data_IF_520144613633
#
_entry.id   IF_520144613633
#
_cell.length_a   1.000
_cell.length_b   1.000
_cell.length_c   1.000
_cell.angle_alpha   90.00
_cell.angle_beta   90.00
_cell.angle_gamma   90.00
#
_symmetry.space_group_name_H-M   'P 1'
#
loop_
_entity.id
_entity.type
_entity.pdbx_description
1 polymer ?
#
# COMPACT_ATOMS: atom_id res chain seq x y z
N UNK A 1 53.18 39.96 10.52
CA UNK A 1 53.25 39.33 9.46
C UNK A 1 52.00 37.78 9.51
N UNK A 2 51.80 37.46 10.27
CA UNK A 2 50.65 36.54 10.79
C UNK A 2 49.22 36.87 10.11
N UNK A 3 48.83 37.99 10.22
CA UNK A 3 47.50 38.85 10.22
C UNK A 3 47.30 38.55 8.80
N UNK A 4 48.35 39.01 8.31
CA UNK A 4 47.91 39.49 6.68
C UNK A 4 47.88 38.28 5.52
N UNK A 5 48.44 37.19 5.95
CA UNK A 5 47.84 35.84 5.17
C UNK A 5 46.61 35.08 5.84
N UNK A 6 46.21 35.30 6.78
CA UNK A 6 44.98 35.00 7.15
C UNK A 6 43.42 36.03 6.44
N UNK A 7 43.63 37.47 6.18
CA UNK A 7 42.87 38.04 5.25
C UNK A 7 42.97 37.64 3.93
N UNK A 8 44.49 37.25 3.07
CA UNK A 8 44.13 37.30 1.80
C UNK A 8 43.69 35.68 1.39
N UNK A 9 43.65 34.78 2.86
CA UNK A 9 42.82 33.16 1.90
C UNK A 9 41.46 33.51 2.53
N UNK A 10 41.34 34.45 3.65
CA UNK A 10 39.38 34.25 3.59
C UNK A 10 38.67 34.79 2.45
N UNK A 11 39.94 36.42 1.56
CA UNK A 11 39.16 37.01 0.81
C UNK A 11 39.13 35.88 -0.89
N UNK A 12 40.07 35.01 -0.79
CA UNK A 12 39.87 33.98 -1.82
C UNK A 12 38.70 33.35 -1.95
N UNK A 13 38.31 32.64 -0.68
CA UNK A 13 37.33 31.76 -0.11
C UNK A 13 35.98 32.45 -0.96
N UNK A 14 35.70 33.76 -0.02
CA UNK A 14 34.90 34.27 -0.15
C UNK A 14 34.71 34.71 -1.83
N UNK A 15 35.32 34.65 -2.76
CA UNK A 15 35.33 35.44 -4.14
C UNK A 15 34.52 34.00 -4.88
N UNK A 16 35.34 32.81 -4.41
CA UNK A 16 35.23 31.15 -4.99
C UNK A 16 33.62 31.27 -4.97
N UNK A 17 33.13 31.34 -3.63
CA UNK A 17 31.39 31.07 -3.27
C UNK A 17 31.04 32.35 -4.24
N UNK A 18 31.13 33.18 -4.40
CA UNK A 18 30.35 34.01 -4.98
C UNK A 18 30.07 33.90 -6.42
N UNK A 19 31.41 33.72 -7.03
CA UNK A 19 31.63 33.20 -8.58
C UNK A 19 30.43 31.93 -8.57
N UNK A 20 30.84 30.57 -7.52
CA UNK A 20 29.90 29.63 -7.35
C UNK A 20 28.14 29.71 -7.62
N UNK A 21 28.07 30.81 -6.63
CA UNK A 21 26.50 31.37 -6.68
C UNK A 21 25.93 31.73 -8.02
N UNK A 22 26.96 32.80 -8.35
CA UNK A 22 26.64 33.68 -10.27
C UNK A 22 26.27 32.75 -10.83
N UNK A 23 27.22 31.60 -11.08
CA UNK A 23 27.02 30.59 -12.30
C UNK A 23 26.27 29.27 -12.14
N UNK A 24 25.91 29.22 -10.81
CA UNK A 24 24.25 28.60 -10.71
C UNK A 24 23.16 29.76 -10.76
N UNK A 25 22.55 30.32 -11.07
CA UNK A 25 21.79 31.47 -10.66
C UNK A 25 21.91 32.09 -12.44
N UNK A 26 22.82 32.44 -13.23
CA UNK A 26 23.05 33.26 -14.05
C UNK A 26 23.86 32.31 -15.86
N UNK A 27 24.11 31.15 -15.18
CA UNK A 27 24.87 30.33 -16.16
C UNK A 27 24.10 30.31 -17.63
N UNK A 28 24.63 29.97 -18.73
CA UNK A 28 23.92 29.82 -19.66
C UNK A 28 22.85 28.47 -19.55
N UNK A 29 22.04 28.26 -19.72
CA UNK A 29 20.92 26.95 -19.89
C UNK A 29 21.39 26.45 -21.12
N UNK A 30 21.35 25.15 -21.45
CA UNK A 30 21.33 24.28 -22.83
C UNK A 30 20.04 24.54 -22.87
N UNK A 31 19.58 25.33 -24.33
CA UNK A 31 18.16 24.97 -24.75
C UNK A 31 17.78 22.99 -24.93
N UNK A 32 17.30 22.51 -24.77
CA UNK A 32 16.92 21.26 -24.92
C UNK A 32 15.48 21.43 -25.69
N UNK A 33 16.05 21.42 -27.32
CA UNK A 33 15.52 21.04 -28.24
C UNK A 33 14.03 20.29 -27.99
N UNK A 34 13.21 20.43 -28.45
CA UNK A 34 11.87 19.59 -28.38
C UNK A 34 11.75 18.66 -29.74
N UNK A 35 11.54 17.84 -29.20
CA UNK A 35 11.20 16.14 -30.39
C UNK A 35 9.74 16.63 -31.54
N UNK A 36 10.62 16.69 -32.46
CA UNK A 36 10.15 16.88 -33.82
C UNK A 36 8.68 15.73 -33.70
N UNK A 37 7.04 16.21 -33.81
CA UNK A 37 6.10 15.74 -34.37
C UNK A 37 6.04 14.79 -35.41
N UNK A 38 6.23 13.66 -35.67
CA UNK A 38 6.58 12.65 -36.53
C UNK A 38 4.55 12.27 -36.94
N UNK A 39 4.56 13.03 -38.67
CA UNK A 39 2.95 12.90 -38.93
C UNK A 39 2.62 11.61 -38.76
N UNK A 40 1.44 11.50 -38.86
CA UNK A 40 0.47 10.84 -39.19
C UNK A 40 0.63 10.26 -40.78
N UNK A 41 0.80 9.15 -40.71
CA UNK A 41 0.44 8.44 -42.13
C UNK A 41 -1.01 7.75 -42.52
N UNK A 42 -1.31 8.10 -43.68
CA UNK A 42 -2.79 7.71 -44.33
C UNK A 42 -2.96 6.15 -43.91
N UNK A 43 -4.22 6.74 -43.60
CA UNK A 43 -5.13 4.93 -43.74
C UNK A 43 -5.29 4.26 -44.73
N UNK A 44 -4.99 3.24 -45.26
CA UNK A 44 -5.27 2.18 -46.58
C UNK A 44 -6.88 2.06 -46.27
N UNK A 45 -6.92 2.15 -47.43
CA UNK A 45 -8.48 1.89 -47.37
C UNK A 45 -8.78 0.47 -48.16
N UNK A 46 -8.98 -0.64 -46.86
CA UNK A 46 -9.36 -1.81 -47.78
C UNK A 46 -11.23 -2.05 -49.05
N UNK A 47 -10.66 -2.30 -50.10
CA UNK A 47 -11.82 -2.55 -50.57
C UNK A 47 -12.54 -3.52 -50.17
N UNK A 48 -13.61 -3.55 -50.20
CA UNK A 48 -14.60 -4.33 -50.56
C UNK A 48 -14.88 -4.92 -52.02
N UNK A 49 -14.06 -6.76 -51.47
CA UNK A 49 -14.96 -7.54 -52.70
C UNK A 49 -16.49 -8.07 -52.32
N UNK A 50 -17.04 -7.98 -53.91
CA UNK A 50 -18.52 -8.11 -54.07
C UNK A 50 -18.37 -10.05 -54.07
N UNK A 51 -19.46 -10.54 -52.72
CA UNK A 51 -19.90 -11.47 -53.33
C UNK A 51 -20.69 -12.11 -54.36
N UNK A 52 -21.00 -12.67 -55.09
CA UNK A 52 -21.71 -13.54 -55.50
C UNK A 52 -23.03 -14.24 -54.70
N UNK A 53 -24.34 -14.59 -55.28
CA UNK A 53 -24.69 -15.47 -54.34
C UNK A 53 -25.38 -16.71 -55.10
N UNK A 54 -25.19 -17.53 -53.79
CA UNK A 54 -25.57 -18.99 -54.17
C UNK A 54 -25.02 -20.04 -53.61
N UNK A 55 -26.44 -20.62 -52.50
CA UNK A 55 -26.36 -21.64 -52.09
C UNK A 55 -27.12 -21.67 -50.82
N UNK A 56 -28.07 -22.23 -51.32
CA UNK A 56 -29.34 -22.29 -49.69
C UNK A 56 -28.93 -23.96 -48.86
N UNK A 57 -28.27 -23.74 -47.97
CA UNK A 57 -27.87 -24.69 -46.83
C UNK A 57 -28.43 -24.20 -45.63
N UNK A 58 -30.13 -24.70 -45.22
CA UNK A 58 -30.86 -24.86 -44.54
C UNK A 58 -30.04 -25.36 -43.14
N UNK A 59 -30.27 -25.08 -41.96
CA UNK A 59 -29.28 -25.10 -40.52
C UNK A 59 -30.76 -25.06 -39.66
N UNK A 60 -31.92 -25.51 -39.61
CA UNK A 60 -32.07 -25.50 -38.19
C UNK A 60 -31.77 -26.27 -37.17
N UNK A 61 -30.67 -25.47 -36.84
CA UNK A 61 -30.40 -25.56 -35.28
C UNK A 61 -31.00 -24.63 -33.88
N UNK A 62 -31.56 -25.61 -33.16
CA UNK A 62 -32.57 -24.70 -32.41
C UNK A 62 -31.44 -24.16 -31.67
N UNK A 63 -31.88 -22.73 -31.48
CA UNK A 63 -30.92 -21.29 -30.29
C UNK A 63 -31.56 -21.66 -28.63
N UNK A 64 -32.17 -23.28 -28.19
CA UNK A 64 -32.08 -23.14 -26.39
C UNK A 64 -31.51 -23.54 -25.77
N UNK A 65 -30.24 -24.07 -26.09
CA UNK A 65 -29.59 -24.77 -24.87
C UNK A 65 -28.20 -24.11 -24.75
N UNK A 66 -27.97 -22.89 -25.19
CA UNK A 66 -26.98 -22.33 -24.53
C UNK A 66 -26.56 -20.49 -23.76
N UNK A 67 -27.76 -20.72 -22.88
CA UNK A 67 -27.80 -19.97 -22.00
C UNK A 67 -27.04 -20.73 -20.33
N UNK A 68 -25.97 -21.38 -20.24
CA UNK A 68 -25.28 -21.76 -19.74
C UNK A 68 -24.03 -20.33 -18.67
N UNK A 69 -24.52 -19.99 -18.22
CA UNK A 69 -24.47 -19.16 -16.43
C UNK A 69 -23.09 -18.25 -17.08
N UNK A 70 -23.98 -16.84 -17.15
CA UNK A 70 -22.98 -16.10 -17.12
C UNK A 70 -22.82 -15.70 -14.98
N UNK A 71 -21.91 -15.64 -15.07
CA UNK A 71 -21.11 -15.67 -13.75
C UNK A 71 -22.09 -14.65 -12.92
N UNK A 72 -23.00 -14.81 -11.53
CA UNK A 72 -23.66 -14.23 -11.18
C UNK A 72 -23.50 -13.01 -10.57
N UNK A 73 -24.04 -11.63 -11.08
CA UNK A 73 -22.89 -10.34 -10.70
C UNK A 73 -22.78 -10.23 -9.18
N UNK A 74 -21.46 -10.21 -9.09
CA UNK A 74 -20.96 -10.20 -7.29
C UNK A 74 -21.88 -9.50 -6.10
N UNK A 75 -21.96 -10.19 -5.12
CA UNK A 75 -23.64 -9.63 -4.86
C UNK A 75 -22.92 -8.52 -3.96
N UNK A 76 -23.26 -7.28 -4.63
CA UNK A 76 -22.98 -6.01 -3.95
C UNK A 76 -22.82 -6.02 -2.50
N UNK A 77 -22.10 -5.78 -1.48
CA UNK A 77 -22.26 -5.93 -0.35
C UNK A 77 -23.78 -4.68 0.06
N UNK A 78 -24.38 -5.38 1.30
CA UNK A 78 -25.40 -4.35 1.28
C UNK A 78 -24.96 -2.77 1.51
N UNK A 79 -25.91 -1.83 0.87
CA UNK A 79 -25.50 0.01 1.38
C UNK A 79 -25.85 -0.26 3.16
N UNK A 80 -24.72 0.74 3.48
CA UNK A 80 -24.71 0.69 4.65
C UNK A 80 -25.98 0.52 5.88
N UNK A 81 -25.88 0.07 6.86
CA UNK A 81 -27.36 -0.31 7.58
C UNK A 81 -27.29 0.97 8.36
N UNK A 82 -26.18 1.86 8.54
CA UNK A 82 -26.00 2.92 9.51
C UNK A 82 -26.45 3.92 8.44
N UNK A 83 -27.40 5.05 8.70
CA UNK A 83 -27.57 5.97 7.88
C UNK A 83 -26.81 7.19 7.79
N UNK A 84 -26.21 7.25 9.29
CA UNK A 84 -25.35 8.37 9.58
C UNK A 84 -23.77 7.74 9.36
N UNK A 85 -23.69 6.87 9.24
CA UNK A 85 -21.89 6.06 8.88
C UNK A 85 -21.28 7.03 8.61
N UNK A 86 -19.77 7.10 8.99
CA UNK A 86 -18.85 7.91 8.29
C UNK A 86 -18.94 7.53 6.79
N UNK A 87 -19.00 6.40 6.09
CA UNK A 87 -18.80 5.79 5.23
C UNK A 87 -17.57 6.30 4.50
N UNK A 88 -17.43 5.66 3.09
CA UNK A 88 -16.23 6.42 2.14
C UNK A 88 -17.01 7.91 1.00
N UNK A 89 -16.06 8.89 1.29
CA UNK A 89 -16.63 9.86 0.42
C UNK A 89 -16.32 9.99 -0.91
N UNK A 90 -14.66 9.23 -1.08
CA UNK A 90 -14.54 9.05 -2.24
C UNK A 90 -13.36 8.13 -2.66
N UNK A 91 -13.46 7.23 -3.47
CA UNK A 91 -12.03 6.58 -3.90
C UNK A 91 -11.23 6.87 -4.83
N UNK A 92 -10.08 7.06 -4.75
CA UNK A 92 -8.83 7.64 -5.35
C UNK A 92 -8.03 6.72 -5.92
N UNK A 93 -7.97 6.30 -7.37
CA UNK A 93 -7.35 5.53 -7.59
C UNK A 93 -5.65 5.85 -7.72
N UNK A 94 -4.65 4.85 -7.89
CA UNK A 94 -3.39 5.83 -7.67
C UNK A 94 -2.27 4.49 -8.77
N UNK A 95 -1.80 5.53 -9.65
CA UNK A 95 -0.95 5.27 -10.51
C UNK A 95 0.21 5.04 -9.46
N UNK A 96 0.42 3.74 -9.95
CA UNK A 96 1.85 3.54 -8.91
C UNK A 96 3.11 3.09 -9.79
N UNK A 97 3.37 3.85 -11.02
CA UNK A 97 4.25 3.94 -11.61
C UNK A 97 5.87 4.55 -11.21
N UNK A 98 6.93 4.27 -11.00
CA UNK A 98 8.36 4.80 -10.56
C UNK A 98 7.89 5.17 -9.47
N UNK A 99 7.14 5.00 -8.39
CA UNK A 99 7.11 4.59 -6.86
C UNK A 99 6.73 6.04 -6.41
N UNK A 100 5.64 6.35 -6.52
CA UNK A 100 5.18 7.48 -6.09
C UNK A 100 5.24 7.63 -4.26
N UNK A 101 5.13 8.34 -3.52
CA UNK A 101 5.72 8.52 -2.26
C UNK A 101 4.49 9.55 -1.77
N UNK A 102 3.21 9.26 -0.36
CA UNK A 102 2.75 9.68 0.49
C UNK A 102 2.94 9.79 1.78
N UNK A 103 2.32 10.96 2.27
CA UNK A 103 2.36 11.53 3.54
C UNK A 103 3.49 12.31 3.52
N UNK A 104 3.41 13.29 4.43
CA UNK A 104 4.08 14.91 4.42
C UNK A 104 5.17 14.94 5.45
N UNK A 105 5.49 13.46 6.01
CA UNK A 105 6.34 13.27 6.88
C UNK A 105 7.97 13.05 6.46
N UNK A 106 7.20 12.45 5.18
CA UNK A 106 8.68 11.74 4.43
C UNK A 106 8.57 12.69 3.17
N UNK A 107 7.33 12.28 2.83
CA UNK A 107 7.21 12.83 0.66
C UNK A 107 6.15 14.00 0.82
N UNK A 108 6.60 15.09 0.31
CA UNK A 108 6.01 16.31 0.48
C UNK A 108 5.13 16.60 -1.13
N UNK A 109 5.34 16.10 -1.77
CA UNK A 109 5.19 16.24 -3.41
C UNK A 109 3.55 16.01 -3.75
N UNK A 110 3.09 15.23 -3.41
CA UNK A 110 1.50 14.97 -3.85
C UNK A 110 0.46 15.11 -2.44
N UNK A 111 0.03 16.09 -2.92
CA UNK A 111 -0.83 16.91 -1.97
C UNK A 111 -2.44 16.43 -2.64
N UNK A 112 -3.14 15.28 -2.22
CA UNK A 112 -4.27 14.61 -2.51
C UNK A 112 -5.35 15.33 -1.85
N UNK A 113 -5.40 15.10 -1.18
CA UNK A 113 -6.30 14.80 0.13
C UNK A 113 -7.08 16.86 -0.07
N UNK A 114 -8.29 16.80 0.06
CA UNK A 114 -8.71 17.81 0.14
C UNK A 114 -9.11 18.53 1.91
N UNK A 115 -9.70 19.35 2.11
CA UNK A 115 -9.96 19.75 3.51
C UNK A 115 -10.59 19.23 4.23
N UNK A 116 -10.61 18.68 5.48
CA UNK A 116 -11.26 17.45 6.54
C UNK A 116 -11.48 16.44 5.71
N UNK A 117 -10.24 16.07 4.87
CA UNK A 117 -10.06 14.38 4.37
C UNK A 117 -9.03 14.01 4.93
N UNK A 118 -9.30 12.36 5.68
CA UNK A 118 -8.31 11.36 6.08
C UNK A 118 -7.89 10.16 5.67
N UNK A 119 -7.16 9.78 5.50
CA UNK A 119 -6.40 8.16 4.87
C UNK A 119 -6.34 7.57 6.02
N UNK A 120 -7.38 6.57 6.24
CA UNK A 120 -6.98 5.09 7.70
C UNK A 120 -6.00 4.29 6.89
N UNK A 121 -5.21 4.02 8.09
CA UNK A 121 -3.91 3.40 7.52
C UNK A 121 -3.65 2.25 8.86
N UNK A 122 -3.09 1.42 8.71
CA UNK A 122 -3.31 0.01 9.85
C UNK A 122 -1.69 -0.74 9.26
N UNK A 123 -0.63 -0.90 10.38
CA UNK A 123 0.47 -1.60 9.96
C UNK A 123 0.28 -2.19 11.36
N UNK A 124 1.34 -4.17 10.45
CA UNK A 124 1.79 -4.54 11.61
C UNK A 124 0.79 -6.00 12.08
N UNK A 125 -0.51 -5.53 11.63
CA UNK A 125 -1.25 -7.05 11.38
C UNK A 125 -1.09 -7.86 10.24
N UNK A 126 -1.43 -9.05 10.27
CA UNK A 126 -3.10 -9.19 11.09
C UNK A 126 -2.81 -10.08 12.45
N UNK A 127 -3.12 -9.57 12.96
CA UNK A 127 -3.12 -10.22 14.93
C UNK A 127 -4.66 -10.65 15.24
N UNK A 128 -4.50 -11.42 16.09
CA UNK A 128 -5.88 -12.34 16.96
C UNK A 128 -6.56 -11.30 17.55
N UNK A 129 -7.84 -11.49 17.41
CA UNK A 129 -8.82 -10.51 18.75
C UNK A 129 -8.69 -9.13 18.45
N UNK A 130 -7.38 -8.54 17.43
CA UNK A 130 -7.34 -6.60 17.76
C UNK A 130 -7.95 -6.54 16.18
N UNK A 131 -7.15 -7.30 15.23
CA UNK A 131 -7.17 -6.67 14.06
C UNK A 131 -8.85 -7.05 13.18
N UNK A 132 -9.88 -8.08 13.76
CA UNK A 132 -11.23 -8.40 13.70
C UNK A 132 -11.70 -7.54 14.48
N UNK A 133 -11.43 -6.67 15.67
CA UNK A 133 -12.45 -6.02 16.22
C UNK A 133 -11.72 -4.47 15.52
N UNK A 134 -10.56 -4.25 15.22
CA UNK A 134 -10.67 -2.97 13.82
C UNK A 134 -11.34 -3.24 13.05
N UNK A 135 -11.64 -4.51 11.89
CA UNK A 135 -12.37 -4.76 11.09
C UNK A 135 -14.06 -4.39 11.10
N UNK A 136 -14.47 -4.98 12.68
CA UNK A 136 -16.04 -4.53 13.26
C UNK A 136 -16.37 -3.23 13.53
N UNK A 137 -14.86 -2.72 13.89
CA UNK A 137 -15.29 -0.98 13.86
C UNK A 137 -15.28 -0.10 12.76
N UNK A 138 -14.34 -0.29 11.79
CA UNK A 138 -14.21 -0.08 10.15
C UNK A 138 -15.83 -0.21 9.47
N UNK A 139 -16.39 -1.60 9.86
CA UNK A 139 -17.83 -2.18 9.03
C UNK A 139 -19.04 -1.55 9.71
N UNK A 140 -19.01 -1.31 11.35
CA UNK A 140 -20.27 -0.07 12.02
C UNK A 140 -19.34 1.01 10.96
N UNK A 141 -18.89 1.48 10.88
CA UNK A 141 -19.11 2.91 10.37
C UNK A 141 -19.09 2.88 8.58
N UNK A 142 -19.02 1.40 8.05
CA UNK A 142 -19.08 1.89 6.38
C UNK A 142 -17.44 1.78 5.89
N UNK A 143 -16.47 2.26 6.58
CA UNK A 143 -15.72 2.85 6.24
C UNK A 143 -14.64 1.99 5.96
N UNK A 144 -13.32 2.47 4.49
CA UNK A 144 -12.51 1.42 4.53
C UNK A 144 -11.07 2.12 4.76
N UNK A 145 -10.28 1.11 4.80
CA UNK A 145 -8.44 1.99 4.92
C UNK A 145 -7.47 0.83 4.26
N UNK A 146 -6.28 1.56 4.20
CA UNK A 146 -5.09 0.81 3.65
C UNK A 146 -4.35 -0.23 5.22
N UNK A 147 -3.86 -1.25 4.74
CA UNK A 147 -3.13 -2.29 5.41
C UNK A 147 -2.03 -2.91 5.13
N UNK A 148 -0.96 -2.36 6.06
CA UNK A 148 0.17 -2.67 5.88
C UNK A 148 0.77 -3.77 6.84
N UNK A 149 0.42 -5.24 6.14
CA UNK A 149 0.81 -6.24 7.14
C UNK A 149 1.96 -7.06 7.06
N UNK A 150 2.69 -6.98 7.72
CA UNK A 150 3.81 -7.87 8.41
C UNK A 150 3.71 -8.92 7.69
N UNK A 151 4.91 -9.85 6.92
CA UNK A 151 5.12 -10.61 6.04
C UNK A 151 4.92 -12.17 7.15
N UNK A 152 5.35 -11.78 8.03
CA UNK A 152 5.47 -12.97 9.29
C UNK A 152 3.87 -13.25 9.68
N UNK A 153 3.43 -12.57 9.81
CA UNK A 153 1.94 -12.20 10.50
C UNK A 153 1.12 -12.70 9.81
N UNK A 154 1.40 -12.20 8.27
CA UNK A 154 -0.11 -12.61 7.21
C UNK A 154 0.53 -13.95 7.19
N UNK A 155 1.24 -14.73 7.47
CA UNK A 155 1.53 -16.29 7.49
C UNK A 155 1.34 -17.15 8.56
N UNK A 156 1.31 -16.14 9.66
CA UNK A 156 0.32 -16.91 11.03
C UNK A 156 -0.64 -16.73 11.18
N UNK A 157 -1.23 -15.46 10.45
CA UNK A 157 -3.08 -15.36 10.59
C UNK A 157 -3.46 -15.25 8.92
N UNK A 158 -3.52 -15.62 8.33
CA UNK A 158 -3.94 -15.75 6.34
C UNK A 158 -5.17 -15.77 6.56
N UNK A 159 -6.10 -16.67 7.49
CA UNK A 159 -7.61 -16.63 7.78
C UNK A 159 -8.31 -14.91 7.80
N UNK A 160 -7.68 -14.48 8.82
CA UNK A 160 -7.76 -13.21 9.24
C UNK A 160 -7.60 -11.89 8.16
N UNK A 161 -6.30 -12.17 7.30
CA UNK A 161 -5.77 -11.24 6.31
C UNK A 161 -6.85 -11.06 5.27
N UNK A 162 -7.61 -12.33 4.91
CA UNK A 162 -8.47 -12.60 4.32
C UNK A 162 -10.27 -11.99 4.46
N UNK A 163 -10.14 -11.78 6.11
CA UNK A 163 -11.53 -11.28 6.18
C UNK A 163 -11.19 -9.46 5.65
N UNK A 164 -9.84 -8.93 6.19
CA UNK A 164 -9.55 -7.68 5.21
C UNK A 164 -9.88 -7.61 3.86
N UNK A 165 -9.78 -8.33 3.52
CA UNK A 165 -9.35 -8.40 1.73
C UNK A 165 -11.05 -8.35 1.56
N UNK A 166 -12.25 -9.20 2.32
CA UNK A 166 -13.34 -9.98 2.30
C UNK A 166 -13.76 -8.31 2.41
N UNK A 167 -13.72 -7.93 3.37
CA UNK A 167 -14.23 -6.33 3.60
C UNK A 167 -13.89 -5.25 3.04
N UNK A 168 -13.20 -5.45 2.05
CA UNK A 168 -12.86 -4.54 0.63
C UNK A 168 -11.71 -3.37 1.12
N UNK A 169 -11.11 -3.59 2.18
CA UNK A 169 -9.75 -2.43 2.41
C UNK A 169 -8.68 -3.13 1.77
N UNK A 170 -8.05 -2.12 1.14
CA UNK A 170 -6.61 -2.27 0.48
C UNK A 170 -5.39 -2.74 1.12
N UNK A 171 -4.81 -3.56 0.48
CA UNK A 171 -3.68 -4.27 1.31
C UNK A 171 -2.21 -4.38 0.65
N UNK A 172 -1.37 -3.93 1.21
CA UNK A 172 -0.13 -3.48 1.01
C UNK A 172 0.85 -4.59 1.51
N UNK A 173 2.08 -4.00 1.82
CA UNK A 173 3.12 -4.83 2.38
C UNK A 173 4.20 -4.35 3.53
N UNK A 174 4.55 -4.04 4.70
CA UNK A 174 5.37 -4.02 5.96
C UNK A 174 6.51 -4.94 5.93
N UNK A 175 7.52 -5.11 4.92
CA UNK A 175 8.38 -6.09 4.87
C UNK A 175 8.10 -7.77 5.49
N UNK A 176 8.84 -8.72 4.97
CA UNK A 176 8.80 -10.15 5.98
C UNK A 176 8.57 -10.03 6.99
N UNK A 177 9.67 -9.16 8.14
CA UNK A 177 10.00 -9.34 9.55
C UNK A 177 10.11 -7.96 10.36
N UNK A 178 9.48 -7.35 9.92
CA UNK A 178 9.79 -5.93 10.56
C UNK A 178 10.69 -5.33 10.84
N UNK A 179 12.26 -5.34 10.11
CA UNK A 179 13.18 -5.17 10.37
C UNK A 179 13.61 -3.70 9.83
N UNK A 180 14.43 -2.78 10.58
CA UNK A 180 14.40 -1.36 10.03
C UNK A 180 15.46 -1.48 8.98
N UNK A 181 15.26 -1.12 7.68
CA UNK A 181 15.69 -1.26 5.83
C UNK A 181 16.87 0.15 6.02
N UNK A 182 16.84 1.01 7.37
CA UNK A 182 17.93 2.29 7.08
C UNK A 182 18.78 1.40 8.19
N UNK A 183 18.84 0.09 8.39
CA UNK A 183 19.88 -0.08 9.79
C UNK A 183 21.40 -0.32 9.61
N UNK A 184 22.20 0.22 9.46
CA UNK A 184 24.05 0.29 9.65
C UNK A 184 24.43 -1.04 9.21
N UNK A 185 23.37 -2.00 9.16
CA UNK A 185 23.74 -3.61 8.94
C UNK A 185 23.53 -4.41 7.41
N UNK A 186 22.23 -3.12 7.29
CA UNK A 186 21.51 -3.73 6.25
C UNK A 186 22.26 -3.62 4.62
N UNK A 187 22.05 -4.85 3.82
CA UNK A 187 22.79 -4.96 2.53
C UNK A 187 21.82 -4.49 1.66
N UNK A 188 21.96 -4.02 0.31
CA UNK A 188 20.83 -4.07 -0.71
C UNK A 188 19.88 -5.20 -0.70
N UNK A 189 20.72 -6.36 -0.68
CA UNK A 189 20.60 -7.81 -1.44
C UNK A 189 18.98 -8.11 0.24
N UNK A 190 19.79 -8.01 1.16
CA UNK A 190 19.11 -8.09 2.39
C UNK A 190 17.64 -7.27 2.40
N UNK A 191 17.88 -5.87 1.99
CA UNK A 191 16.47 -4.95 1.99
C UNK A 191 15.38 -5.59 1.28
N UNK A 192 15.92 -5.79 -0.04
CA UNK A 192 14.98 -6.51 -1.49
C UNK A 192 14.55 -7.64 -0.94
N UNK A 193 15.32 -8.51 -0.63
CA UNK A 193 14.72 -9.89 0.29
C UNK A 193 13.73 -9.39 1.53
N UNK A 194 13.62 -8.98 2.19
CA UNK A 194 12.92 -8.58 2.95
C UNK A 194 11.48 -7.53 2.40
N UNK A 195 11.70 -6.84 1.24
CA UNK A 195 10.63 -6.77 0.56
C UNK A 195 10.29 -7.45 -0.29
N UNK A 196 10.37 -8.44 -1.03
CA UNK A 196 9.95 -9.18 -1.45
C UNK A 196 9.27 -10.21 -1.08
N UNK A 197 9.92 -10.80 -0.13
CA UNK A 197 9.49 -11.98 0.51
C UNK A 197 8.41 -11.13 1.60
N UNK A 198 8.14 -10.05 2.01
CA UNK A 198 6.89 -9.22 2.81
C UNK A 198 5.85 -9.91 1.63
N UNK A 199 6.14 -9.30 0.13
CA UNK A 199 4.85 -9.11 -0.99
C UNK A 199 4.35 -10.54 -0.99
N UNK A 200 5.45 -11.81 -1.28
CA UNK A 200 5.13 -12.91 -1.64
C UNK A 200 4.16 -13.79 -0.54
N UNK A 201 4.58 -13.51 0.94
CA UNK A 201 3.90 -13.87 1.63
C UNK A 201 2.37 -13.45 2.02
N UNK A 202 2.22 -12.18 1.72
CA UNK A 202 0.90 -11.66 1.80
C UNK A 202 0.10 -12.19 0.66
N UNK A 203 0.52 -12.18 -0.32
CA UNK A 203 -0.13 -12.58 -2.24
C UNK A 203 -0.17 -14.31 -0.97
N UNK A 204 0.37 -15.05 -0.62
CA UNK A 204 0.33 -16.46 -0.31
C UNK A 204 -0.74 -16.77 0.82
N UNK A 205 -1.10 -15.20 1.78
CA UNK A 205 -1.89 -15.11 2.79
C UNK A 205 -3.17 -14.69 2.19
N UNK A 206 -3.39 -14.25 1.25
CA UNK A 206 -4.64 -13.72 0.14
C UNK A 206 -5.38 -14.75 -0.56
N UNK A 207 -4.16 -15.56 -0.84
CA UNK A 207 -4.43 -16.20 -2.63
C UNK A 207 -4.57 -15.43 -3.64
N UNK A 208 -4.22 -14.04 -4.04
CA UNK A 208 -4.19 -13.29 -4.72
C UNK A 208 -3.13 -11.91 -4.70
N UNK A 209 -2.70 -10.98 -5.49
CA UNK A 209 -1.86 -10.18 -5.64
C UNK A 209 -2.36 -9.00 -4.81
N UNK A 210 -1.25 -8.24 -3.96
CA UNK A 210 -1.89 -7.36 -2.95
C UNK A 210 -2.05 -6.26 -3.98
N UNK A 211 -1.80 -4.99 -3.63
CA UNK A 211 -1.86 -3.63 -3.86
C UNK A 211 -0.19 -3.32 -4.43
N UNK A 212 0.49 -2.58 -5.02
CA UNK A 212 1.94 -2.16 -5.37
C UNK A 212 2.11 -0.94 -4.46
N UNK A 213 1.36 -1.29 -2.81
CA UNK A 213 1.50 -0.18 -1.79
C UNK A 213 2.68 -0.61 -0.99
N UNK A 214 3.39 -0.03 0.36
CA UNK A 214 5.01 -0.04 0.87
C UNK A 214 4.65 0.54 1.87
N UNK A 215 4.69 0.25 3.30
CA UNK A 215 5.53 1.33 4.15
C UNK A 215 6.58 0.51 4.98
N UNK A 216 8.03 1.36 5.13
CA UNK A 216 8.60 0.73 5.73
C UNK A 216 8.77 0.78 7.28
N UNK A 217 9.37 -0.35 7.76
CA UNK A 217 9.30 -0.21 9.16
C UNK A 217 9.82 0.96 10.12
N UNK A 218 9.38 1.73 11.03
CA UNK A 218 10.01 3.19 11.87
C UNK A 218 9.96 3.94 11.13
N UNK A 219 8.91 3.87 9.53
CA UNK A 219 9.00 4.81 8.58
C UNK A 219 10.56 5.37 8.24
N UNK A 220 11.65 4.52 8.34
CA UNK A 220 13.09 4.66 7.89
C UNK A 220 12.96 4.17 6.97
N UNK A 221 13.69 5.08 5.96
CA UNK A 221 13.77 4.51 4.54
C UNK A 221 15.42 5.27 4.31
N UNK A 222 15.76 4.60 3.14
CA UNK A 222 17.05 5.14 3.02
C UNK A 222 17.36 4.70 1.21
N UNK A 223 17.70 5.48 -0.08
CA UNK A 223 17.71 5.72 -1.17
C UNK A 223 17.48 4.55 -1.86
N UNK A 224 18.29 3.69 -1.60
CA UNK A 224 18.43 2.22 -2.40
C UNK A 224 17.31 1.50 -2.55
N UNK A 225 16.59 1.31 -1.26
CA UNK A 225 15.14 0.54 -1.11
C UNK A 225 14.57 1.63 -1.70
N UNK A 226 14.52 2.61 -1.92
CA UNK A 226 13.20 3.65 -2.62
C UNK A 226 13.41 3.39 -3.81
N UNK A 227 14.47 3.45 -4.13
CA UNK A 227 14.84 3.80 -5.72
C UNK A 227 14.67 1.99 -6.48
N UNK A 228 15.21 1.20 -5.28
CA UNK A 228 14.30 -0.38 -6.04
C UNK A 228 13.12 -0.55 -5.85
N UNK A 229 12.31 -0.08 -4.73
CA UNK A 229 10.78 0.15 -4.80
C UNK A 229 10.33 1.00 -6.35
N UNK A 230 10.49 2.17 -6.66
CA UNK A 230 10.81 2.70 -7.90
C UNK A 230 10.34 1.82 -8.98
N UNK A 231 11.79 0.84 -9.05
CA UNK A 231 11.68 -0.36 -10.30
C UNK A 231 10.95 -0.74 -10.24
N UNK A 232 9.94 -1.24 -9.34
CA UNK A 232 8.90 -2.57 -9.17
C UNK A 232 7.62 -1.23 -9.31
N UNK A 233 7.57 -0.25 -9.27
CA UNK A 233 6.32 0.44 -9.14
C UNK A 233 5.57 0.39 -7.93
N UNK A 234 6.14 0.46 -6.85
CA UNK A 234 5.72 0.66 -5.70
C UNK A 234 5.17 1.65 -5.14
N UNK A 235 4.27 1.91 -4.73
CA UNK A 235 4.08 3.32 -4.04
C UNK A 235 4.74 3.62 -2.74
N UNK A 236 4.94 4.13 -1.91
CA UNK A 236 5.86 4.52 -0.92
C UNK A 236 5.19 4.93 -0.04
N UNK A 237 4.82 5.00 1.56
CA UNK A 237 3.65 5.33 2.30
C UNK A 237 4.20 5.80 3.41
N UNK A 238 4.55 6.70 3.84
CA UNK A 238 4.76 7.74 5.52
C UNK A 238 3.27 7.87 5.86
N UNK A 239 3.17 8.77 6.78
CA UNK A 239 2.26 9.20 7.10
C UNK A 239 2.08 10.85 7.53
N UNK A 240 0.97 11.37 7.83
CA UNK A 240 0.83 13.14 8.00
C UNK A 240 0.52 13.43 9.51
N UNK A 241 -0.25 12.00 10.33
CA UNK A 241 -0.24 11.65 11.64
C UNK A 241 -0.03 10.73 12.46
N UNK A 242 1.15 10.61 13.18
CA UNK A 242 1.17 9.47 13.97
C UNK A 242 -0.11 10.04 15.18
N UNK A 243 -0.65 8.03 15.56
CA UNK A 243 -1.71 8.18 16.46
C UNK A 243 -0.60 7.77 17.78
N UNK A 244 0.73 7.19 17.70
CA UNK A 244 1.48 6.92 18.85
C UNK A 244 0.79 5.73 19.25
N UNK A 245 0.24 4.72 19.31
CA UNK A 245 -0.41 3.92 19.70
C UNK A 245 0.79 2.83 20.16
N UNK A 246 1.99 2.86 19.37
CA UNK A 246 2.69 1.41 20.18
C UNK A 246 3.67 1.47 20.93
N UNK A 247 3.64 3.34 22.04
CA UNK A 247 4.09 4.04 23.14
C UNK A 247 3.49 3.01 24.22
N UNK A 248 4.25 2.45 25.04
CA UNK A 248 3.83 1.77 26.20
C UNK A 248 3.09 2.56 27.18
N UNK A 249 3.06 3.85 27.22
CA UNK A 249 1.73 4.46 27.88
C UNK A 249 0.65 4.87 27.51
N UNK A 250 0.63 4.03 26.01
CA UNK A 250 -0.90 4.59 25.04
C UNK A 250 -1.68 3.72 25.61
N UNK A 251 -2.69 4.14 25.58
CA UNK A 251 -4.42 3.99 25.91
C UNK A 251 -5.27 4.77 25.01
N UNK A 252 -6.41 4.17 24.91
CA UNK A 252 -7.34 4.63 23.88
C UNK A 252 -7.74 5.82 23.86
N UNK A 253 -7.94 6.54 25.01
CA UNK A 253 -7.74 8.37 25.53
C UNK A 253 -6.88 9.12 24.42
N UNK A 254 -5.78 8.30 24.48
CA UNK A 254 -4.18 9.26 24.36
C UNK A 254 -4.34 9.09 23.10
N UNK A 255 -4.47 7.73 22.07
CA UNK A 255 -4.71 7.81 20.86
C UNK A 255 -5.34 8.38 20.24
N UNK A 256 -6.81 8.62 20.72
CA UNK A 256 -8.00 9.57 20.49
C UNK A 256 -7.33 11.48 20.25
N UNK A 257 -7.07 11.20 21.09
CA UNK A 257 -6.56 12.42 21.50
C UNK A 257 -5.31 13.62 20.56
N UNK A 258 -4.54 12.41 20.15
CA UNK A 258 -2.98 12.66 19.91
C UNK A 258 -3.33 12.99 17.96
N UNK A 259 -4.72 12.04 17.37
CA UNK A 259 -4.74 11.86 16.38
C UNK A 259 -5.96 13.22 16.00
N UNK A 260 -6.88 13.48 17.29
CA UNK A 260 -7.60 14.51 16.87
C UNK A 260 -7.27 15.97 16.79
N UNK A 261 -5.92 15.98 18.08
CA UNK A 261 -5.28 17.34 18.20
C UNK A 261 -4.01 17.42 16.85
N UNK A 262 -3.51 16.95 16.21
CA UNK A 262 -2.69 16.86 14.76
C UNK A 262 -3.84 16.93 13.93
N UNK A 263 -5.10 16.27 13.89
CA UNK A 263 -5.88 16.82 12.65
C UNK A 263 -6.74 18.09 12.77
N UNK A 264 -6.65 18.72 13.80
CA UNK A 264 -7.32 20.25 14.29
C UNK A 264 -6.13 21.32 13.79
N UNK A 265 -4.78 21.08 13.70
CA UNK A 265 -3.86 21.87 12.99
C UNK A 265 -3.76 21.57 11.37
N UNK A 266 -3.62 20.25 11.19
CA UNK A 266 -3.27 20.12 9.77
C UNK A 266 -4.75 20.27 9.03
N UNK A 267 -5.76 19.68 9.33
CA UNK A 267 -7.15 19.76 8.91
C UNK A 267 -7.24 18.31 7.93
N UNK A 268 -6.53 17.82 7.64
CA UNK A 268 -6.53 16.61 6.79
C UNK A 268 -5.14 15.71 7.06
N UNK A 269 -5.42 14.42 6.61
CA UNK A 269 -4.10 14.03 6.59
C UNK A 269 -4.34 12.12 6.32
N UNK A 270 -3.10 11.17 6.11
CA UNK A 270 -3.01 9.81 6.66
C UNK A 270 -2.78 9.91 7.62
N UNK A 271 -3.12 8.95 8.41
CA UNK A 271 -2.96 8.42 9.82
C UNK A 271 -2.34 6.88 10.23
N UNK A 272 -1.45 6.88 10.92
CA UNK A 272 -1.04 5.81 10.86
C UNK A 272 -1.54 5.10 11.69
N UNK A 273 -2.05 4.30 12.38
CA UNK A 273 -2.07 3.04 13.44
C UNK A 273 -1.64 1.62 13.28
N UNK A 274 -1.62 0.58 14.30
CA UNK A 274 -1.43 -0.25 14.08
C UNK A 274 -2.00 -1.18 14.66
N UNK A 275 -3.15 -2.19 13.45
CA UNK A 275 -4.30 -2.95 13.93
C UNK A 275 -3.83 -4.49 14.77
N UNK A 276 -2.67 -4.55 15.16
CA UNK A 276 -2.21 -5.52 15.48
C UNK A 276 -2.20 -5.23 17.79
N UNK A 277 -2.45 -3.57 17.99
CA UNK A 277 -2.24 -3.17 19.27
C UNK A 277 -3.89 -3.38 19.94
N UNK A 278 -3.83 -4.19 20.83
CA UNK A 278 -5.24 -4.05 21.71
C UNK A 278 -5.61 -2.51 22.08
N UNK A 279 -4.96 -1.53 22.23
CA UNK A 279 -5.43 0.17 22.66
C UNK A 279 -6.18 0.31 21.23
N UNK A 280 -5.01 0.32 20.20
CA UNK A 280 -5.82 0.93 18.90
C UNK A 280 -7.18 -0.04 18.50
N UNK A 281 -7.74 -0.82 19.17
CA UNK A 281 -8.67 -1.66 18.72
C UNK A 281 -9.84 -0.99 19.31
N UNK A 282 -9.25 -0.74 20.83
CA UNK A 282 -10.49 0.17 21.66
C UNK A 282 -10.53 1.56 21.48
N UNK A 283 -9.37 1.82 20.78
CA UNK A 283 -9.93 3.37 20.41
C UNK A 283 -10.48 3.70 19.64
N UNK A 284 -10.52 2.84 18.37
CA UNK A 284 -11.02 3.02 16.93
C UNK A 284 -12.63 3.36 16.78
N UNK A 285 -13.62 2.85 17.83
CA UNK A 285 -15.11 3.22 17.76
C UNK A 285 -14.86 4.67 17.90
N UNK A 286 -14.33 4.95 18.97
CA UNK A 286 -14.36 6.47 19.68
C UNK A 286 -13.80 7.43 18.51
N UNK A 287 -12.27 6.93 17.73
CA UNK A 287 -11.81 7.75 16.40
C UNK A 287 -13.26 7.98 15.27
N UNK A 288 -13.54 7.18 14.96
CA UNK A 288 -14.25 7.37 14.28
C UNK A 288 -15.49 8.13 14.17
N UNK A 289 -15.97 8.06 15.44
CA UNK A 289 -16.99 8.65 16.00
C UNK A 289 -16.82 10.72 16.12
N UNK A 290 -15.51 10.55 16.76
CA UNK A 290 -14.71 11.77 16.94
C UNK A 290 -14.54 12.28 15.21
N UNK A 291 -13.93 11.85 14.15
CA UNK A 291 -13.71 12.23 12.94
C UNK A 291 -14.98 13.00 12.65
N UNK A 292 -16.39 11.93 12.57
CA UNK A 292 -17.51 12.30 11.85
C UNK A 292 -17.70 13.19 12.20
N UNK A 293 -17.59 13.71 13.85
CA UNK A 293 -18.51 14.64 14.77
C UNK A 293 -17.65 16.08 14.41
N UNK A 294 -16.33 16.18 13.81
CA UNK A 294 -15.80 16.82 13.76
C UNK A 294 -15.70 16.87 12.06
N UNK A 295 -16.90 16.95 10.80
CA UNK A 295 -16.80 16.70 9.75
C UNK A 295 -15.64 16.48 8.86
N UNK A 296 -14.73 15.67 9.31
CA UNK A 296 -13.80 14.96 8.79
C UNK A 296 -14.71 13.66 7.37
N UNK A 297 -14.12 13.30 6.32
CA UNK A 297 -14.56 12.15 5.15
C UNK A 297 -13.70 11.71 5.12
N UNK A 298 -13.43 10.15 5.27
CA UNK A 298 -12.73 9.36 4.69
C UNK A 298 -12.50 8.89 3.27
N UNK A 299 -11.41 9.20 2.95
CA UNK A 299 -10.46 8.78 1.52
C UNK A 299 -10.39 7.35 1.56
N UNK A 300 -10.99 6.07 0.49
CA UNK A 300 -10.23 5.11 0.26
C UNK A 300 -9.34 5.54 -1.29
N UNK A 301 -8.08 4.69 -0.76
CA UNK A 301 -6.81 4.66 -1.55
C UNK A 301 -6.54 3.18 -2.36
N UNK A 302 -7.11 2.85 -3.37
CA UNK A 302 -6.53 2.21 -3.96
C UNK A 302 -5.56 2.35 -5.32
N UNK A 303 -4.81 1.38 -5.45
CA UNK A 303 -4.01 1.44 -6.63
C UNK A 303 -4.35 0.75 -7.83
N UNK A 304 -4.36 1.09 -9.31
CA UNK A 304 -4.43 1.18 -10.59
C UNK A 304 -4.59 -0.30 -11.15
N UNK A 305 -3.62 -0.84 -10.51
CA UNK A 305 -3.12 -2.23 -10.95
C UNK A 305 -2.57 -3.01 -9.52
N UNK A 306 -2.49 -4.65 -9.76
CA UNK A 306 -2.17 -5.39 -8.58
C UNK A 306 -0.24 -5.55 -8.75
N UNK A 307 0.16 -5.54 -7.57
CA UNK A 307 1.43 -6.48 -7.13
C UNK A 307 2.14 -7.72 -8.09
N UNK A 308 2.51 -7.84 -9.33
CA UNK A 308 3.49 -8.99 -9.51
C UNK A 308 4.61 -9.45 -8.78
N UNK A 309 4.19 -10.48 -8.02
CA UNK A 309 5.54 -10.94 -7.22
C UNK A 309 6.69 -11.59 -7.90
N UNK A 310 7.56 -12.07 -7.45
CA UNK A 310 8.55 -12.04 -8.01
C UNK A 310 8.44 -13.80 -8.38
N UNK A 311 8.90 -14.87 -9.11
CA UNK A 311 8.68 -16.25 -8.92
C UNK A 311 9.74 -17.03 -7.53
N UNK A 312 10.64 -16.31 -7.60
CA UNK A 312 11.48 -16.92 -7.33
C UNK A 312 11.32 -16.52 -5.35
N UNK A 313 11.15 -15.86 -4.62
CA UNK A 313 10.45 -15.55 -3.71
C UNK A 313 8.87 -16.39 -3.27
N UNK A 314 8.36 -16.40 -4.27
CA UNK A 314 6.92 -17.05 -3.74
C UNK A 314 7.28 -18.85 -3.72
N UNK A 315 8.16 -19.01 -4.97
CA UNK A 315 8.57 -20.42 -4.35
C UNK A 315 9.71 -20.58 -3.29
N UNK A 316 10.33 -19.39 -2.75
CA UNK A 316 10.97 -19.80 -1.08
C UNK A 316 10.33 -19.86 -0.37
N UNK A 317 9.45 -19.15 -0.08
CA UNK A 317 8.41 -19.26 0.93
C UNK A 317 7.51 -20.09 0.80
N UNK A 318 6.87 -21.03 -0.05
CA UNK A 318 5.80 -22.00 -0.21
C UNK A 318 7.10 -23.58 0.41
N UNK A 319 8.34 -23.62 0.02
CA UNK A 319 9.55 -24.05 0.90
C UNK A 319 9.46 -24.00 2.28
N UNK A 320 9.62 -23.02 2.77
CA UNK A 320 9.96 -22.54 3.90
C UNK A 320 8.34 -22.85 4.92
N UNK A 321 7.29 -22.73 4.26
CA UNK A 321 6.12 -22.65 5.19
C UNK A 321 5.81 -24.31 5.10
N UNK A 322 6.10 -25.65 3.93
CA UNK A 322 5.93 -26.54 4.44
C UNK A 322 6.13 -27.01 5.73
N UNK A 323 5.81 -27.06 6.88
CA UNK A 323 6.35 -27.93 7.99
C UNK A 323 7.07 -29.82 7.71
N UNK A 324 8.06 -29.07 8.35
CA UNK A 324 8.54 -30.49 7.98
C UNK A 324 7.83 -32.10 8.47
N UNK A 325 7.56 -32.48 7.71
CA UNK A 325 6.71 -34.05 8.04
C UNK A 325 7.99 -34.55 8.67
N UNK A 326 8.22 -35.07 10.18
CA UNK A 326 8.58 -35.78 10.62
C UNK A 326 8.67 -37.29 10.98
N UNK A 327 7.63 -38.00 10.38
CA UNK A 327 7.03 -39.05 9.81
C UNK A 327 5.73 -38.82 8.65
N UNK A 328 5.52 -39.59 7.98
CA UNK A 328 4.72 -39.73 7.19
C UNK A 328 3.01 -41.16 7.79
N UNK A 329 3.54 -41.34 8.86
CA UNK A 329 2.64 -41.90 9.40
C UNK A 329 1.41 -41.17 9.71
N UNK A 330 -0.10 -41.77 9.27
CA UNK A 330 -0.83 -41.13 10.16
C UNK A 330 -1.28 -41.66 11.96
N UNK A 331 -1.69 -39.97 12.24
CA UNK A 331 -1.57 -40.00 13.65
C UNK A 331 -2.09 -41.05 14.51
N UNK A 332 -3.19 -41.46 13.99
CA UNK A 332 -3.85 -43.23 14.35
C UNK A 332 -3.11 -44.32 14.98
N UNK A 333 -1.94 -44.28 13.68
CA UNK A 333 -1.20 -45.35 13.84
C UNK A 333 0.31 -44.86 15.36
N UNK A 334 0.03 -43.52 15.38
CA UNK A 334 1.40 -43.04 16.10
C UNK A 334 1.05 -43.03 17.78
N UNK A 335 -0.29 -42.73 17.84
CA UNK A 335 -0.94 -42.47 19.03
C UNK A 335 -1.95 -43.33 19.30
N UNK A 336 -2.30 -44.25 20.11
CA UNK A 336 -3.31 -44.51 20.91
C UNK A 336 -3.80 -44.65 22.01
N UNK A 337 -5.43 -44.59 21.88
CA UNK A 337 -5.80 -44.24 23.50
C UNK A 337 -5.57 -45.54 24.25
N UNK A 338 -5.20 -45.22 25.56
CA UNK A 338 -4.89 -46.44 26.36
C UNK A 338 -6.05 -46.71 27.34
N UNK A 339 -6.70 -45.60 27.98
CA UNK A 339 -7.98 -45.40 28.71
C UNK A 339 -8.72 -44.13 28.19
N UNK A 340 -9.91 -44.29 28.45
CA UNK A 340 -11.32 -43.53 28.80
C UNK A 340 -11.45 -42.64 29.89
#
# INVERSE_FOLDING_TARGET
>A
MRNALGLLLASVVAAVMIAGVWFWKFGPRADASLPQTIAARPADTIAAAARTPGDDVEVTASISDRLAALPAPATQKPACAKADALGVARVVEIDTTGGPGFGFEHFKQLDFLEPKEVVLTFDDGPWPTNTPAVLKALDDECTKAVFFPIGKHATYHPEILRQVLAAGHTIGAHTWSHVNLNGKKMTEEMAKEEVEKGFSAVKWALGTNPSPFFRFPQLEHNPQTMAYLGTRNVAMFSCDLDSFDFRKDSNPDKIVNAVMTRLDKLGKGIILMHDFQKHTAEALPTLLRRLKEGGYRVVQMKASSSLQTLPEYDEALAKELKLPTVSGRPVSSVVRTVAK
#
